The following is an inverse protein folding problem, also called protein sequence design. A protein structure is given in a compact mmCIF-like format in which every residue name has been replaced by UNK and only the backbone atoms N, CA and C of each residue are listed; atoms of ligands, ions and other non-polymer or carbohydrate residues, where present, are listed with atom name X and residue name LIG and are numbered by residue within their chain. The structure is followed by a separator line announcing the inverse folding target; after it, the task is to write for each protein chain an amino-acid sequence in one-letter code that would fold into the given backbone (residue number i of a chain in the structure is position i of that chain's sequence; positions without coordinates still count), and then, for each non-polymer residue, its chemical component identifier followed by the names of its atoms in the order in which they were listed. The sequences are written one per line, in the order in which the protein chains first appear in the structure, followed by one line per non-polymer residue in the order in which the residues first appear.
data_IF_721577467072
#
_entry.id   IF_721577467072
#
_cell.length_a   1.000
_cell.length_b   1.000
_cell.length_c   1.000
_cell.angle_alpha   90.00
_cell.angle_beta   90.00
_cell.angle_gamma   90.00
#
_symmetry.space_group_name_H-M   'P 1'
#
loop_
_entity.id
_entity.type
_entity.pdbx_description
1 polymer ?
#
# COMPACT_ATOMS: atom_id res chain seq x y z
N UNK A 1 13.71 -16.27 -2.57
CA UNK A 1 14.12 -16.92 -3.52
C UNK A 1 14.53 -16.26 -4.13
N UNK A 2 12.95 -14.66 -4.79
CA UNK A 2 13.31 -13.99 -5.49
C UNK A 2 14.22 -12.80 -5.78
N UNK A 3 14.63 -12.51 -4.64
CA UNK A 3 16.15 -11.61 -4.14
C UNK A 3 16.99 -11.89 -5.23
N UNK A 4 17.22 -13.44 -4.69
CA UNK A 4 18.75 -13.95 -5.52
C UNK A 4 18.30 -13.68 -6.62
N UNK A 5 17.41 -14.54 -7.55
CA UNK A 5 17.26 -14.92 -8.77
C UNK A 5 17.35 -13.72 -9.67
N UNK A 6 16.64 -12.53 -8.90
CA UNK A 6 16.95 -11.32 -9.87
C UNK A 6 17.94 -10.03 -9.67
N UNK A 7 19.21 -10.77 -8.24
CA UNK A 7 20.00 -9.75 -7.95
C UNK A 7 20.52 -9.37 -9.37
N UNK A 8 20.80 -10.34 -10.49
CA UNK A 8 21.68 -9.25 -11.77
C UNK A 8 20.73 -8.26 -12.26
N UNK A 9 19.58 -8.18 -11.91
CA UNK A 9 18.81 -7.44 -12.66
C UNK A 9 18.71 -6.09 -12.72
N UNK A 10 18.46 -5.25 -13.50
CA UNK A 10 18.35 -3.30 -13.29
C UNK A 10 17.76 -3.37 -12.72
N UNK A 11 17.61 -2.18 -11.68
CA UNK A 11 16.53 -1.59 -10.70
C UNK A 11 15.11 -1.46 -11.25
N UNK A 12 14.84 -0.84 -12.49
CA UNK A 12 13.44 -1.29 -12.71
C UNK A 12 12.74 -2.33 -12.80
N UNK A 13 13.88 -3.18 -13.69
CA UNK A 13 13.11 -4.84 -12.90
C UNK A 13 12.58 -4.95 -11.77
N UNK A 14 13.31 -5.07 -11.02
CA UNK A 14 13.03 -5.24 -9.53
C UNK A 14 12.40 -4.11 -8.60
N UNK A 15 12.02 -2.79 -9.18
CA UNK A 15 10.75 -2.08 -9.01
C UNK A 15 9.83 -2.74 -9.71
N UNK A 16 9.68 -2.86 -10.63
CA UNK A 16 8.80 -3.67 -11.14
C UNK A 16 8.21 -4.43 -10.34
N UNK A 17 8.62 -5.67 -9.94
CA UNK A 17 8.56 -6.64 -9.68
C UNK A 17 7.93 -6.63 -8.10
N UNK A 18 8.89 -5.40 -7.43
CA UNK A 18 7.94 -4.96 -6.24
C UNK A 18 6.67 -4.37 -6.32
N UNK A 19 6.36 -3.17 -7.25
CA UNK A 19 4.83 -3.00 -7.80
C UNK A 19 4.10 -4.24 -7.79
N UNK A 20 3.91 -4.94 -8.67
CA UNK A 20 3.66 -5.87 -9.06
C UNK A 20 3.25 -6.83 -7.36
N UNK A 21 4.06 -7.06 -7.14
CA UNK A 21 3.89 -8.05 -5.82
C UNK A 21 3.40 -7.47 -4.34
N UNK A 22 4.55 -6.37 -4.21
CA UNK A 22 3.90 -5.62 -2.68
C UNK A 22 2.93 -4.33 -2.60
N UNK A 23 3.07 -4.07 -4.12
CA UNK A 23 2.53 -2.97 -4.04
C UNK A 23 0.67 -2.63 -4.76
N UNK A 24 0.31 -4.14 -5.02
CA UNK A 24 -0.78 -4.57 -5.34
C UNK A 24 -2.27 -4.58 -4.03
N UNK A 25 -1.39 -4.97 -2.79
CA UNK A 25 -1.39 -4.84 -1.42
C UNK A 25 -3.61 -5.41 -1.88
N UNK A 26 -3.18 -6.46 -2.44
CA UNK A 26 -4.75 -7.00 -2.78
C UNK A 26 -6.01 -6.62 -1.14
N UNK A 27 -7.08 -6.19 -1.47
CA UNK A 27 -7.83 -6.11 -0.29
C UNK A 27 -7.26 -4.83 0.63
N UNK A 28 -6.07 -4.09 0.56
CA UNK A 28 -5.63 -3.43 1.24
C UNK A 28 -6.31 -2.15 2.12
N UNK A 29 -7.17 -1.89 0.95
CA UNK A 29 -8.42 -0.94 1.62
C UNK A 29 -9.74 -1.51 1.84
N UNK A 30 -9.67 -2.31 2.18
CA UNK A 30 -10.79 -2.97 3.11
C UNK A 30 -10.34 -3.46 4.62
N UNK A 31 -8.88 -3.04 4.81
CA UNK A 31 -8.37 -3.99 5.65
C UNK A 31 -9.14 -2.93 7.37
N UNK A 32 -10.37 -2.58 7.75
CA UNK A 32 -10.74 -1.82 8.94
C UNK A 32 -10.18 -2.30 10.06
N UNK A 33 -10.61 -3.63 10.75
CA UNK A 33 -9.91 -4.36 11.58
C UNK A 33 -8.67 -4.67 11.89
N UNK A 34 -7.60 -4.13 12.08
CA UNK A 34 -6.29 -4.43 12.72
C UNK A 34 -5.37 -3.67 13.89
N UNK A 35 -4.38 -4.43 13.81
CA UNK A 35 -4.27 -3.53 15.62
C UNK A 35 -2.87 -2.87 15.02
N UNK A 36 -2.34 -1.46 15.63
CA UNK A 36 -1.34 -0.86 15.10
C UNK A 36 -0.17 -1.57 14.95
N UNK A 37 -0.03 -2.49 15.64
CA UNK A 37 1.47 -3.30 15.60
C UNK A 37 1.70 -4.06 14.34
N UNK A 38 0.31 -4.83 14.08
CA UNK A 38 -0.17 -5.44 12.73
C UNK A 38 0.48 -4.47 11.46
N UNK A 39 -0.08 -3.49 11.79
CA UNK A 39 0.09 -2.43 10.54
C UNK A 39 1.48 -2.31 10.44
N UNK A 40 2.25 -1.64 11.17
CA UNK A 40 3.93 -1.14 11.55
C UNK A 40 4.28 -2.38 11.46
N UNK A 41 4.17 -3.86 11.73
CA UNK A 41 5.49 -5.23 11.14
C UNK A 41 5.46 -5.44 9.60
N UNK A 42 4.11 -5.09 8.76
CA UNK A 42 4.19 -4.77 7.40
C UNK A 42 4.59 -3.67 6.45
N UNK A 43 5.00 -2.72 7.41
CA UNK A 43 5.17 -1.47 6.81
C UNK A 43 6.79 -1.69 7.27
N UNK A 44 6.97 -2.02 7.96
CA UNK A 44 8.56 -2.57 7.91
C UNK A 44 8.90 -3.55 7.10
N UNK A 45 8.21 -4.64 7.36
CA UNK A 45 8.20 -5.46 5.80
C UNK A 45 8.80 -5.50 4.52
N UNK A 46 7.24 -3.76 4.27
CA UNK A 46 7.50 -3.89 2.56
C UNK A 46 8.48 -2.94 2.70
N UNK A 47 9.21 -1.79 3.66
CA UNK A 47 10.37 -1.50 3.78
C UNK A 47 11.93 -2.14 3.26
N UNK A 48 11.82 -3.46 4.22
CA UNK A 48 12.50 -4.36 4.26
C UNK A 48 12.91 -5.24 2.92
N UNK A 49 11.84 -5.52 2.22
CA UNK A 49 11.63 -6.08 0.76
C UNK A 49 12.48 -4.80 -0.35
N UNK A 50 11.60 -4.27 -0.21
CA UNK A 50 12.08 -2.79 -1.47
C UNK A 50 13.86 -2.79 -0.68
N UNK A 51 14.30 -2.65 0.19
CA UNK A 51 15.94 -2.74 0.83
C UNK A 51 16.77 -3.80 0.02
N UNK A 52 16.30 -5.31 0.24
CA UNK A 52 16.57 -6.56 0.11
C UNK A 52 16.51 -6.85 -1.46
N UNK A 53 15.72 -6.14 -2.23
CA UNK A 53 15.49 -6.25 -3.90
C UNK A 53 16.72 -5.10 -4.07
N UNK A 54 16.48 -4.08 -3.77
CA UNK A 54 17.77 -2.99 -4.31
C UNK A 54 19.41 -3.36 -3.95
N UNK A 55 19.33 -4.01 -2.76
CA UNK A 55 20.68 -3.86 -2.39
C UNK A 55 20.91 -3.14 -1.25
N UNK A 56 20.07 -2.19 -0.78
CA UNK A 56 20.32 -0.80 -0.11
C UNK A 56 20.66 -1.35 1.46
N UNK A 57 21.82 -0.41 1.63
CA UNK A 57 21.67 -0.27 3.84
C UNK A 57 20.37 -0.71 4.39
N UNK A 58 20.68 -1.55 5.34
CA UNK A 58 20.23 -1.89 6.49
C UNK A 58 19.97 -0.37 7.56
N UNK A 59 20.85 0.34 7.28
CA UNK A 59 20.42 1.59 8.00
C UNK A 59 20.23 3.04 7.07
N UNK A 60 19.05 3.03 6.48
CA UNK A 60 19.32 4.21 5.48
C UNK A 60 17.50 4.91 5.70
N UNK A 61 17.40 6.13 5.41
CA UNK A 61 16.14 6.87 5.31
C UNK A 61 14.94 5.98 4.42
N UNK A 62 14.32 5.65 5.47
CA UNK A 62 12.55 4.62 4.49
C UNK A 62 12.34 5.92 3.66
N UNK A 63 12.02 7.27 3.50
CA UNK A 63 11.31 8.17 3.03
C UNK A 63 12.23 8.65 1.79
N UNK A 64 13.47 8.76 2.16
CA UNK A 64 14.68 8.90 0.72
C UNK A 64 14.92 7.77 0.18
N UNK A 65 14.74 6.44 0.44
CA UNK A 65 15.21 5.17 -0.60
C UNK A 65 14.05 5.72 -1.47
N UNK A 66 12.10 5.49 -1.06
CA UNK A 66 11.23 5.59 -1.87
C UNK A 66 11.21 7.01 -3.15
N UNK A 67 11.95 8.47 -2.30
CA UNK A 67 12.10 9.12 -3.15
C UNK A 67 13.04 9.09 -4.10
N UNK A 68 14.23 8.87 -3.80
CA UNK A 68 15.72 8.09 -4.82
C UNK A 68 14.97 7.20 -5.84
N UNK A 69 14.44 6.31 -5.93
CA UNK A 69 13.63 5.13 -6.68
C UNK A 69 12.19 5.84 -7.36
N UNK A 70 11.55 7.09 -6.77
CA UNK A 70 10.44 7.10 -7.13
C UNK A 70 9.45 6.41 -7.45
N UNK A 71 9.13 5.45 -6.25
CA UNK A 71 8.38 4.76 -6.24
C UNK A 71 6.96 5.43 -4.34
N UNK A 72 6.51 4.82 -4.91
CA UNK A 72 5.42 5.39 -3.12
C UNK A 72 5.69 4.44 -1.98
N UNK A 73 6.14 5.28 -1.19
CA UNK A 73 6.09 4.45 0.33
C UNK A 73 4.65 3.49 0.99
N UNK A 74 4.47 2.68 1.93
CA UNK A 74 3.78 1.97 2.09
C UNK A 74 2.41 2.48 2.74
N UNK A 75 2.23 3.83 3.32
CA UNK A 75 1.50 4.63 3.63
C UNK A 75 0.67 5.27 2.26
N UNK A 76 1.12 5.75 1.73
CA UNK A 76 0.87 6.34 0.30
C UNK A 76 0.52 5.25 -0.71
N UNK A 77 0.91 3.96 -0.80
CA UNK A 77 -0.06 2.92 -1.48
C UNK A 77 -1.28 2.75 -0.48
N UNK A 78 -1.23 2.76 0.90
CA UNK A 78 -2.58 2.67 1.43
C UNK A 78 -3.75 3.57 1.37
N UNK A 79 -3.18 4.58 1.00
CA UNK A 79 -4.14 6.14 1.08
C UNK A 79 -4.57 6.11 -0.61
N UNK A 80 -3.30 5.76 -2.23
CA UNK A 80 -4.05 5.62 -3.24
C UNK A 80 -4.94 4.79 -2.97
N UNK A 81 -4.96 3.43 -3.19
CA UNK A 81 -5.96 2.56 -2.61
C UNK A 81 -7.55 2.50 -2.25
N UNK A 82 -7.14 3.48 -0.66
CA UNK A 82 -7.96 3.68 -0.34
C UNK A 82 -9.17 5.16 -0.44
N UNK A 83 -8.35 5.86 -1.22
CA UNK A 83 -9.32 6.81 -2.41
C UNK A 83 -9.95 6.12 -3.42
N UNK A 84 -9.06 5.59 -3.83
CA UNK A 84 -9.61 4.64 -5.19
C UNK A 84 -10.68 4.06 -4.43
N UNK A 85 -11.23 3.48 -3.87
CA UNK A 85 -12.38 2.29 -3.08
C UNK A 85 -13.28 3.42 -2.99
N UNK A 86 -12.84 4.29 -2.69
CA UNK A 86 -14.33 5.87 -1.85
C UNK A 86 -14.67 5.99 -3.37
N UNK A 87 -13.66 6.61 -4.26
CA UNK A 87 -14.17 6.89 -5.69
C UNK A 87 -14.99 6.15 -6.06
N UNK A 88 -14.96 4.25 -6.40
CA UNK A 88 -15.53 3.54 -7.11
C UNK A 88 -17.15 3.27 -6.44
N UNK A 89 -16.87 3.28 -5.12
CA UNK A 89 -17.88 2.77 -4.08
C UNK A 89 -18.75 4.04 -4.26
N UNK A 90 -18.74 5.62 -4.56
CA UNK A 90 -19.59 6.28 -4.52
C UNK A 90 -19.95 6.95 -5.85
N UNK A 91 -18.58 6.25 -7.09
CA UNK A 91 -19.59 6.33 -8.55
C UNK A 91 -20.23 5.07 -8.85
N UNK A 92 -20.73 3.97 -8.17
CA UNK A 92 -21.34 3.04 -8.28
C UNK A 92 -22.63 3.19 -8.54
N UNK A 93 -23.24 2.51 -9.46
CA UNK A 93 -24.93 2.57 -10.23
C UNK A 93 -25.49 1.44 -9.08
N UNK A 94 -24.55 0.40 -8.32
CA UNK A 94 -25.07 -0.92 -7.60
C UNK A 94 -25.71 0.06 -6.21
N UNK A 95 -27.19 -0.36 -6.22
CA UNK A 95 -27.67 0.32 -5.62
C UNK A 95 -27.66 -0.48 -3.85
N UNK A 96 -26.81 -1.42 -3.60
CA UNK A 96 -26.27 -2.26 -2.17
C UNK A 96 -25.14 -0.93 -2.20
N UNK A 97 -24.43 -0.60 -3.17
CA UNK A 97 -23.50 -0.17 -2.02
C UNK A 97 -23.57 1.89 -2.25
N UNK A 98 -24.41 2.01 -3.20
CA UNK A 98 -24.68 3.67 -3.12
C UNK A 98 -25.88 3.69 -1.68
N UNK A 99 -26.45 2.99 -0.86
CA UNK A 99 -26.83 2.60 0.44
C UNK A 99 -25.70 2.75 1.18
N UNK A 100 -24.81 1.82 1.18
CA UNK A 100 -23.60 2.39 1.95
C UNK A 100 -22.79 3.43 1.69
N UNK A 101 -23.06 3.83 0.54
CA UNK A 101 -21.84 5.09 0.45
C UNK A 101 -22.44 6.10 1.13
N UNK A 102 -24.05 6.39 1.06
CA UNK A 102 -24.98 7.03 1.73
C UNK A 102 -24.87 7.57 3.36
N UNK A 103 -24.22 6.03 3.79
CA UNK A 103 -24.38 5.97 5.15
C UNK A 103 -22.66 6.28 5.40
N UNK A 104 -22.48 7.99 5.97
CA UNK A 104 -20.98 8.23 6.14
C UNK A 104 -20.83 7.87 7.57
N UNK A 105 -22.25 7.85 8.14
CA UNK A 105 -21.88 7.32 9.97
C UNK A 105 -21.18 6.09 10.28
N UNK A 106 -21.22 4.96 9.26
CA UNK A 106 -20.81 3.71 9.18
C UNK A 106 -19.32 3.87 9.51
N UNK A 107 -19.07 2.71 10.63
CA UNK A 107 -17.62 2.14 10.97
C UNK A 107 -16.35 2.18 9.73
N UNK A 108 -17.23 1.88 8.54
CA UNK A 108 -16.58 1.39 7.38
C UNK A 108 -15.89 3.04 7.03
N UNK A 109 -16.64 3.91 7.00
CA UNK A 109 -16.36 5.39 6.05
C UNK A 109 -15.61 6.37 6.51
N UNK A 110 -15.71 5.81 8.43
CA UNK A 110 -15.15 6.45 8.99
C UNK A 110 -13.59 6.16 9.21
N UNK A 111 -13.54 4.42 9.22
CA UNK A 111 -11.88 3.90 8.80
C UNK A 111 -11.11 4.48 7.36
N UNK A 112 -12.08 4.78 6.74
CA UNK A 112 -11.38 4.74 5.37
C UNK A 112 -11.00 6.28 5.14
N UNK A 113 -11.89 7.27 5.85
CA UNK A 113 -11.64 9.04 5.75
C UNK A 113 -10.02 9.16 6.70
N UNK A 114 -10.28 8.69 7.93
CA UNK A 114 -8.92 8.29 8.75
C UNK A 114 -7.32 8.04 8.42
N UNK A 115 -8.09 7.14 7.27
CA UNK A 115 -6.61 6.62 6.50
C UNK A 115 -5.94 7.49 5.36
N UNK A 116 -6.94 8.40 5.11
CA UNK A 116 -7.14 9.70 3.94
C UNK A 116 -6.22 10.86 3.88
N UNK A 117 -6.82 11.24 5.19
CA UNK A 117 -6.14 12.82 5.97
C UNK A 117 -4.97 12.27 6.52
#
# INVERSE_FOLDING_TARGET
MLVRRFYRCSDEVKITLFKAYCQSMYTGSLWTSHTKRSMDNLRIQYNNVFRMMLGLPRFCSASGMFALYHTDGFNAILRKKTASLIYRVRGSRNEILKTISNRFSSPLWRCLIERVI
#
